data_IF_427470576652
#
_entry.id   IF_427470576652
#
_cell.length_a   1.000
_cell.length_b   1.000
_cell.length_c   1.000
_cell.angle_alpha   90.00
_cell.angle_beta   90.00
_cell.angle_gamma   90.00
#
_symmetry.space_group_name_H-M   'P 1'
#
loop_
_entity.id
_entity.type
_entity.pdbx_description
1 polymer ?
#
# COMPACT_ATOMS: atom_id res chain seq x y z
N UNK A 1 5.95 15.65 1.08
CA UNK A 1 7.34 15.82 1.88
C UNK A 1 8.26 15.28 0.90
N UNK A 2 9.18 16.23 0.47
CA UNK A 2 10.57 15.92 -0.09
C UNK A 2 11.66 14.89 0.72
N UNK A 3 11.73 14.21 0.16
CA UNK A 3 13.24 13.15 1.31
C UNK A 3 14.45 13.71 0.07
N UNK A 4 15.38 13.99 0.45
CA UNK A 4 16.57 13.90 0.80
C UNK A 4 17.36 12.78 0.72
N UNK A 5 18.46 12.54 -1.02
CA UNK A 5 19.44 11.64 -1.37
C UNK A 5 20.04 11.57 -0.11
N UNK A 6 20.49 10.79 1.11
CA UNK A 6 21.42 10.76 1.44
C UNK A 6 22.76 9.64 1.30
N UNK A 7 22.17 8.57 1.35
CA UNK A 7 23.36 7.32 1.71
C UNK A 7 22.37 6.53 0.18
N UNK A 8 21.48 6.76 -0.30
CA UNK A 8 20.47 6.27 -1.53
C UNK A 8 20.24 7.30 -2.28
N UNK A 9 20.00 7.20 -3.76
CA UNK A 9 19.48 7.63 -4.59
C UNK A 9 18.02 7.77 -4.70
N UNK A 10 16.95 8.98 -4.35
CA UNK A 10 15.50 9.11 -4.20
C UNK A 10 15.11 10.03 -5.18
N UNK A 11 14.50 9.54 -6.50
CA UNK A 11 13.51 10.32 -7.02
C UNK A 11 12.57 10.37 -7.04
N UNK A 12 12.10 11.46 -7.05
CA UNK A 12 10.66 12.39 -6.79
C UNK A 12 9.89 12.39 -7.68
N UNK A 13 8.62 12.08 -7.87
CA UNK A 13 7.71 12.60 -8.93
C UNK A 13 6.47 13.28 -8.23
N UNK A 14 5.74 14.58 -8.47
CA UNK A 14 4.79 15.08 -7.82
C UNK A 14 3.67 15.51 -8.55
N UNK A 15 2.18 14.50 -8.68
CA UNK A 15 1.23 14.49 -9.85
C UNK A 15 0.62 15.82 -9.55
N UNK A 16 0.49 16.30 -10.97
CA UNK A 16 0.30 17.57 -11.54
C UNK A 16 1.38 18.62 -11.73
N UNK A 17 2.59 18.61 -11.25
CA UNK A 17 3.92 19.39 -11.31
C UNK A 17 4.66 18.43 -12.04
N UNK A 18 5.26 16.95 -12.31
CA UNK A 18 5.92 16.44 -12.96
C UNK A 18 5.66 15.16 -13.46
N UNK A 19 4.15 14.85 -13.14
CA UNK A 19 3.19 13.60 -13.98
C UNK A 19 2.07 13.68 -13.17
N UNK A 20 1.32 13.88 -14.55
CA UNK A 20 -0.21 13.88 -14.33
C UNK A 20 -0.99 13.19 -13.80
N UNK A 21 -0.67 11.56 -13.66
CA UNK A 21 -1.35 10.84 -12.70
C UNK A 21 -0.29 9.71 -11.92
N UNK A 22 -0.69 9.14 -10.79
CA UNK A 22 0.11 7.83 -10.26
C UNK A 22 0.44 6.79 -10.89
N UNK A 23 -0.76 6.36 -11.99
CA UNK A 23 -0.18 5.52 -12.63
C UNK A 23 0.62 5.69 -13.77
N UNK A 24 0.64 6.80 -14.49
CA UNK A 24 1.98 7.24 -15.53
C UNK A 24 3.39 6.90 -14.68
N UNK A 25 3.26 8.47 -13.43
CA UNK A 25 4.60 7.83 -13.07
C UNK A 25 5.03 6.43 -12.34
N UNK A 26 4.37 5.36 -11.97
CA UNK A 26 4.64 4.52 -11.06
C UNK A 26 5.00 3.68 -12.43
N UNK A 27 4.73 3.21 -13.87
CA UNK A 27 4.75 3.19 -14.79
C UNK A 27 6.27 3.45 -15.49
N UNK A 28 6.48 4.75 -15.11
CA UNK A 28 8.06 5.19 -15.73
C UNK A 28 8.89 4.53 -14.56
N UNK A 29 8.47 5.08 -13.28
CA UNK A 29 9.50 4.68 -12.23
C UNK A 29 9.92 2.98 -12.50
N UNK A 30 8.92 2.00 -12.69
CA UNK A 30 9.24 0.58 -12.99
C UNK A 30 10.61 0.59 -14.19
N UNK A 31 10.53 1.68 -14.95
CA UNK A 31 11.38 1.52 -15.94
C UNK A 31 12.76 1.81 -15.76
N UNK A 32 12.62 2.59 -14.54
CA UNK A 32 14.15 2.87 -13.79
C UNK A 32 15.09 2.30 -13.13
N UNK A 33 14.27 0.42 -12.79
CA UNK A 33 14.91 -0.20 -11.95
C UNK A 33 15.27 0.19 -10.44
N UNK A 34 13.71 0.69 -10.18
CA UNK A 34 14.19 1.03 -8.33
C UNK A 34 14.33 -0.40 -8.02
N UNK A 35 14.62 -0.19 -6.57
CA UNK A 35 14.28 -1.06 -5.57
C UNK A 35 13.29 -1.02 -4.65
N UNK A 36 12.96 0.21 -4.03
CA UNK A 36 11.88 0.42 -3.59
C UNK A 36 10.80 1.68 -4.36
N UNK A 37 9.79 0.97 -4.03
CA UNK A 37 8.61 2.57 -4.60
C UNK A 37 7.47 2.85 -3.61
N UNK A 38 8.05 4.04 -4.08
CA UNK A 38 6.73 4.68 -2.61
C UNK A 38 5.51 5.13 -3.28
N UNK A 39 4.36 5.03 -3.68
CA UNK A 39 3.25 5.05 -3.81
C UNK A 39 2.17 5.98 -2.27
N UNK A 40 2.76 7.43 -2.79
CA UNK A 40 1.67 8.22 -1.59
C UNK A 40 0.80 7.74 -1.19
N UNK A 41 -0.28 7.67 -2.38
CA UNK A 41 -1.78 6.76 -1.56
C UNK A 41 -2.26 5.70 -3.15
N UNK A 42 -2.51 5.45 -2.69
CA UNK A 42 -3.47 4.32 -3.60
C UNK A 42 -5.08 4.37 -3.61
N UNK A 43 -5.29 5.07 -4.89
CA UNK A 43 -7.43 4.95 -4.81
C UNK A 43 -7.77 4.20 -6.13
N UNK A 44 -7.11 4.51 -7.01
CA UNK A 44 -7.62 4.20 -8.35
C UNK A 44 -7.15 2.30 -8.59
N UNK A 45 -7.63 1.95 -9.11
CA UNK A 45 -7.75 0.46 -9.71
C UNK A 45 -6.52 0.25 -10.54
N UNK A 46 -6.20 1.11 -11.49
CA UNK A 46 -4.74 1.52 -12.31
C UNK A 46 -3.91 1.35 -11.73
N UNK A 47 -3.71 2.10 -10.50
CA UNK A 47 -2.24 2.38 -9.96
C UNK A 47 -2.47 1.06 -8.68
N UNK A 48 -3.69 1.01 -7.86
CA UNK A 48 -3.57 -0.21 -7.37
C UNK A 48 -2.50 -1.60 -8.37
N UNK A 49 -3.44 -2.14 -9.73
CA UNK A 49 -3.18 -3.01 -10.34
C UNK A 49 -1.58 -2.87 -10.95
N UNK A 50 -0.95 -2.01 -11.04
CA UNK A 50 0.43 -1.96 -11.39
C UNK A 50 0.97 -1.89 -10.20
N UNK A 51 0.77 -1.55 -8.79
CA UNK A 51 1.76 -1.26 -7.79
C UNK A 51 1.81 -2.86 -7.15
N UNK A 52 0.78 -3.96 -7.24
CA UNK A 52 0.48 -5.59 -7.55
C UNK A 52 1.43 -6.02 -8.31
N UNK A 53 1.48 -5.96 -9.77
CA UNK A 53 2.17 -5.98 -10.44
C UNK A 53 4.04 -6.09 -10.50
N UNK A 54 4.35 -4.74 -9.69
CA UNK A 54 5.53 -4.33 -9.35
C UNK A 54 5.79 -4.97 -8.27
N UNK A 55 4.97 -5.48 -7.15
CA UNK A 55 5.51 -6.29 -6.16
C UNK A 55 5.54 -7.60 -6.27
N UNK A 56 4.73 -8.23 -7.44
CA UNK A 56 4.96 -9.32 -7.87
C UNK A 56 6.11 -9.86 -8.84
N UNK A 57 6.81 -8.97 -9.27
CA UNK A 57 7.49 -8.57 -10.14
C UNK A 57 9.34 -8.40 -9.11
N UNK A 58 9.39 -8.64 -8.03
CA UNK A 58 10.57 -8.23 -7.07
C UNK A 58 10.73 -6.89 -6.54
N UNK A 59 9.96 -6.08 -6.16
CA UNK A 59 10.23 -4.58 -6.19
C UNK A 59 8.95 -4.59 -4.50
N UNK A 60 9.71 -3.77 -3.63
CA UNK A 60 9.17 -3.42 -2.54
C UNK A 60 8.45 -2.09 -2.59
N UNK A 61 6.85 -2.23 -2.48
CA UNK A 61 6.00 -0.98 -2.98
C UNK A 61 5.62 -1.23 -1.39
N UNK A 62 5.71 0.28 -1.16
CA UNK A 62 5.37 0.60 0.27
C UNK A 62 4.02 2.33 -0.33
N UNK A 63 3.02 1.79 0.51
CA UNK A 63 1.34 2.92 0.18
C UNK A 63 1.37 3.09 1.69
N UNK A 64 0.38 3.91 1.68
CA UNK A 64 -0.29 4.35 2.73
C UNK A 64 -1.93 4.79 2.41
N UNK A 65 -2.86 4.37 3.50
CA UNK A 65 -4.58 4.02 3.25
C UNK A 65 -4.89 4.58 4.21
N UNK A 66 -6.00 5.30 3.96
CA UNK A 66 -6.59 5.98 5.31
C UNK A 66 -7.99 5.12 5.73
N UNK A 67 -7.07 3.95 6.57
CA UNK A 67 -8.24 3.01 7.09
C UNK A 67 -7.84 2.98 8.61
N UNK A 68 -8.95 1.74 9.47
CA UNK A 68 -8.79 1.81 10.70
C UNK A 68 -8.08 0.41 11.53
N UNK A 69 -7.65 -0.31 10.50
CA UNK A 69 -6.86 -1.71 10.65
C UNK A 69 -6.84 -2.45 9.40
N UNK A 70 -6.04 -3.38 10.41
CA UNK A 70 -5.86 -4.37 8.88
C UNK A 70 -7.12 -5.38 8.00
N UNK A 71 -7.78 -5.82 8.15
CA UNK A 71 -8.72 -6.20 7.88
C UNK A 71 -9.61 -5.04 6.67
N UNK A 72 -9.85 -3.66 7.32
CA UNK A 72 -10.43 -2.73 6.70
C UNK A 72 -9.44 -2.25 5.42
N UNK A 73 -8.05 -2.58 5.65
CA UNK A 73 -7.34 -1.99 4.15
C UNK A 73 -7.39 -2.94 3.55
N UNK A 74 -7.59 -4.34 3.33
CA UNK A 74 -7.80 -5.37 2.27
C UNK A 74 -8.93 -5.26 1.96
N UNK A 75 -9.99 -5.14 2.79
CA UNK A 75 -11.86 -4.65 2.18
C UNK A 75 -11.73 -3.48 1.37
N UNK A 76 -10.56 -2.34 1.82
CA UNK A 76 -10.33 -1.25 0.64
C UNK A 76 -10.03 -1.42 -0.76
N UNK A 77 -8.59 -1.98 -0.73
CA UNK A 77 -8.11 -2.32 -1.72
C UNK A 77 -8.69 -3.44 -2.60
N UNK A 78 -9.31 -4.76 -2.25
CA UNK A 78 -10.11 -4.93 -2.90
C UNK A 78 -11.78 -5.02 -3.41
N UNK A 79 -12.09 -3.74 -2.77
CA UNK A 79 -13.35 -3.27 -2.98
C UNK A 79 -12.95 -2.07 -3.94
N UNK A 80 -12.19 -1.65 -4.79
CA UNK A 80 -11.60 -1.01 -5.33
C UNK A 80 -11.94 -1.74 -6.78
N UNK A 81 -11.68 -3.15 -6.67
CA UNK A 81 -11.60 -3.76 -8.25
C UNK A 81 -13.36 -4.55 -8.58
N UNK A 82 -13.69 -4.76 -9.87
CA UNK A 82 -15.22 -5.19 -9.85
C UNK A 82 -14.93 -6.60 -9.22
N UNK A 83 -16.42 -7.09 -8.67
CA UNK A 83 -16.90 -7.96 -7.99
C UNK A 83 -16.06 -9.41 -8.42
N UNK A 84 -16.09 -9.25 -10.00
CA UNK A 84 -15.76 -10.97 -10.64
C UNK A 84 -14.20 -10.80 -10.57
N UNK A 85 -13.76 -9.67 -10.46
CA UNK A 85 -12.11 -10.08 -10.24
C UNK A 85 -11.85 -9.98 -8.58
N UNK A 86 -12.62 -9.90 -7.86
CA UNK A 86 -12.35 -9.87 -6.12
C UNK A 86 -11.51 -11.20 -5.73
N UNK A 87 -11.62 -12.18 -6.08
CA UNK A 87 -11.11 -13.36 -5.16
C UNK A 87 -9.70 -13.75 -6.30
N UNK A 88 -9.40 -13.38 -7.32
CA UNK A 88 -8.30 -13.35 -7.97
C UNK A 88 -6.96 -12.35 -7.75
N UNK A 89 -7.78 -11.12 -7.31
CA UNK A 89 -7.44 -9.61 -6.50
C UNK A 89 -6.50 -10.36 -5.19
N UNK A 90 -7.85 -10.78 -4.44
CA UNK A 90 -7.32 -10.98 -2.60
C UNK A 90 -6.23 -12.44 -2.97
N UNK A 91 -6.40 -13.29 -4.22
CA UNK A 91 -5.29 -14.51 -3.98
C UNK A 91 -4.01 -13.97 -4.20
N UNK A 92 -4.01 -12.80 -5.56
CA UNK A 92 -2.57 -12.31 -5.82
C UNK A 92 -2.16 -11.09 -4.38
N UNK A 93 -2.93 -10.60 -3.68
CA UNK A 93 -2.35 -9.79 -2.76
C UNK A 93 -2.14 -10.45 -1.77
N UNK A 94 -2.98 -11.97 -1.59
CA UNK A 94 -1.92 -13.01 -0.41
C UNK A 94 -0.65 -12.99 -0.56
N UNK A 95 -0.18 -13.56 -1.59
CA UNK A 95 1.06 -14.02 -2.22
C UNK A 95 2.23 -12.92 -2.19
N UNK A 96 1.97 -11.32 -2.29
CA UNK A 96 2.61 -10.56 -2.49
C UNK A 96 3.16 -9.55 -1.47
N UNK A 97 2.07 -9.47 -0.11
CA UNK A 97 1.88 -8.76 0.87
C UNK A 97 2.78 -9.00 1.87
N UNK A 98 3.18 -8.53 2.25
CA UNK A 98 4.47 -8.45 3.52
C UNK A 98 3.55 -7.97 5.18
N UNK A 99 3.34 -6.70 4.92
CA UNK A 99 3.44 -6.08 6.08
C UNK A 99 1.69 -4.43 6.29
N UNK A 100 1.03 -4.70 6.94
CA UNK A 100 0.47 -3.89 7.32
C UNK A 100 0.97 -3.23 9.00
N UNK A 101 0.74 -2.02 8.82
CA UNK A 101 1.06 -1.31 9.92
C UNK A 101 -0.07 0.16 9.87
N UNK A 102 -0.75 -0.45 10.98
CA UNK A 102 -2.22 0.29 11.38
C UNK A 102 -1.27 1.24 12.56
N UNK A 103 -1.89 2.46 12.64
CA UNK A 103 -1.71 3.79 13.41
C UNK A 103 -2.75 4.44 14.21
N UNK A 104 -2.51 4.22 15.71
CA UNK A 104 -3.58 4.85 16.41
C UNK A 104 -3.33 5.91 17.05
N UNK A 105 -4.38 6.75 17.59
CA UNK A 105 -3.86 8.27 18.24
C UNK A 105 -5.10 8.12 19.30
N UNK A 106 -4.49 7.25 20.51
CA UNK A 106 -5.27 7.51 21.89
C UNK A 106 -5.18 8.46 22.70
N UNK A 107 -5.84 8.37 23.41
CA UNK A 107 -6.08 9.25 24.80
C UNK A 107 -4.56 9.13 25.86
N UNK A 108 -3.98 10.38 26.04
CA UNK A 108 -3.25 9.87 27.26
C UNK A 108 -3.55 10.27 28.78
N UNK A 109 -3.39 9.42 29.70
CA UNK A 109 -3.38 9.82 31.13
C UNK A 109 -2.66 11.25 31.24
N UNK A 110 -3.89 12.54 31.60
CA UNK A 110 -2.97 13.60 31.88
C UNK A 110 -2.95 14.78 30.82
N UNK A 111 -3.96 14.45 29.91
CA UNK A 111 -4.09 15.10 28.73
C UNK A 111 -3.10 14.91 27.67
N UNK A 112 -3.80 14.94 26.53
CA UNK A 112 -3.39 15.21 24.92
C UNK A 112 -3.22 13.41 24.34
N UNK A 113 -2.89 13.10 23.10
CA UNK A 113 -2.68 11.95 22.90
C UNK A 113 -1.48 11.08 22.49
N UNK A 114 -1.26 9.57 22.27
CA UNK A 114 -0.10 9.19 21.97
C UNK A 114 -1.01 8.08 20.87
N UNK A 115 0.46 8.14 19.93
CA UNK A 115 0.30 7.18 18.45
C UNK A 115 0.57 5.76 19.17
N UNK A 116 0.30 5.00 18.81
CA UNK A 116 -0.03 3.37 19.15
C UNK A 116 0.23 2.73 17.94
N UNK A 117 1.37 1.72 17.36
CA UNK A 117 1.32 1.46 15.88
C UNK A 117 1.33 -0.09 16.11
N UNK A 118 0.15 -0.79 15.24
CA UNK A 118 0.08 -1.86 15.29
C UNK A 118 0.65 -2.56 13.94
N UNK A 119 1.00 -3.37 14.19
CA UNK A 119 2.14 -4.05 12.72
C UNK A 119 1.35 -5.83 12.71
N UNK A 120 0.62 -5.91 11.65
CA UNK A 120 -0.04 -7.40 11.37
C UNK A 120 0.18 -7.91 10.34
N UNK A 121 0.72 -9.11 10.80
CA UNK A 121 1.60 -10.27 9.82
C UNK A 121 0.30 -11.38 9.82
N UNK A 122 -0.79 -11.83 10.87
CA UNK A 122 -1.68 -12.55 10.99
C UNK A 122 -2.95 -12.37 10.63
N UNK A 123 -3.34 -10.95 10.77
CA UNK A 123 -4.94 -10.58 10.08
C UNK A 123 -4.92 -11.27 8.51
N UNK A 124 -3.51 -11.50 8.05
CA UNK A 124 -3.82 -12.04 6.27
C UNK A 124 -4.24 -13.53 6.56
N UNK A 125 -3.72 -14.14 7.39
CA UNK A 125 -4.41 -15.46 7.28
C UNK A 125 -5.46 -16.26 7.72
N UNK A 126 -6.06 -14.73 9.13
CA UNK A 126 -7.47 -14.96 9.66
C UNK A 126 -8.18 -14.51 8.35
N UNK A 127 -8.04 -13.56 7.52
CA UNK A 127 -8.94 -12.92 6.77
C UNK A 127 -9.19 -13.66 5.11
N UNK A 128 -8.08 -14.73 5.15
CA UNK A 128 -8.22 -15.98 4.31
C UNK A 128 -8.71 -17.29 4.52
N UNK A 129 -8.37 -17.59 6.01
CA UNK A 129 -9.21 -18.87 6.72
C UNK A 129 -10.43 -18.72 6.42
N UNK A 130 -11.37 -17.75 6.62
CA UNK A 130 -12.62 -17.56 6.65
C UNK A 130 -13.21 -17.22 5.15
N UNK A 131 -12.31 -17.19 4.24
CA UNK A 131 -13.06 -17.30 2.61
C UNK A 131 -12.59 -18.83 2.40
N UNK A 132 -11.85 -19.61 2.71
CA UNK A 132 -11.39 -20.89 2.56
C UNK A 132 -12.52 -21.87 2.91
N UNK A 133 -13.87 -21.91 1.28
CA UNK A 133 -14.34 -22.91 0.58
C UNK A 133 -13.75 -22.73 -0.86
#
# INVERSE_FOLDING_TARGET
YLHQSINSTINQREVGTDTQTFALALRAALRQAPKVILVGEMRDVETLSIALEASETGHLVLSTLHTIDAAKTIDRIVGVFPKNEERSIRTRFSQSFKWIVSQRLVPKLGGGRIAIDKMDMTALGSVFDQTGQ
#
